data_IF_396644915358
#
_entry.id   IF_396644915358
#
_cell.length_a   1.000
_cell.length_b   1.000
_cell.length_c   1.000
_cell.angle_alpha   90.00
_cell.angle_beta   90.00
_cell.angle_gamma   90.00
#
_symmetry.space_group_name_H-M   'P 1'
#
loop_
_entity.id
_entity.type
_entity.pdbx_description
1 polymer ?
#
# COMPACT_ATOMS: atom_id res chain seq x y z
N UNK A 1 24.78 1.60 -12.46
CA UNK A 1 24.74 0.77 -11.91
C UNK A 1 24.48 1.59 -9.87
N UNK A 2 25.03 2.29 -9.46
CA UNK A 2 25.09 3.26 -8.39
C UNK A 2 23.46 4.63 -8.53
N UNK A 3 23.22 4.51 -9.31
CA UNK A 3 22.21 5.54 -9.49
C UNK A 3 21.04 4.24 -8.80
N UNK A 4 20.39 3.30 -9.58
CA UNK A 4 19.87 2.44 -9.36
C UNK A 4 19.74 1.67 -7.67
N UNK A 5 20.75 1.34 -7.23
CA UNK A 5 20.96 1.02 -5.90
C UNK A 5 20.70 2.46 -4.93
N UNK A 6 21.11 3.61 -5.12
CA UNK A 6 20.85 4.72 -3.87
C UNK A 6 19.38 5.23 -4.34
N UNK A 7 18.85 4.68 -5.79
CA UNK A 7 16.86 5.38 -5.59
C UNK A 7 16.23 3.90 -5.22
N UNK A 8 16.98 2.63 -4.49
CA UNK A 8 16.08 1.64 -4.43
C UNK A 8 16.07 2.10 -2.45
N UNK A 9 17.53 1.96 -2.59
CA UNK A 9 17.45 2.31 -0.89
C UNK A 9 16.83 3.72 0.19
N UNK A 10 17.04 4.58 -1.17
CA UNK A 10 15.99 6.30 -0.63
C UNK A 10 14.62 5.46 -0.86
N UNK A 11 14.01 5.02 -1.94
CA UNK A 11 12.63 4.35 -1.63
C UNK A 11 12.34 3.52 -0.75
N UNK A 12 13.04 2.65 0.09
CA UNK A 12 13.14 1.97 0.96
C UNK A 12 12.50 2.67 2.84
N UNK A 13 13.57 3.58 2.30
CA UNK A 13 13.83 4.64 3.89
C UNK A 13 12.72 5.79 3.88
N UNK A 14 12.27 6.14 2.79
CA UNK A 14 11.06 7.07 2.89
C UNK A 14 9.31 5.74 2.86
N UNK A 15 9.44 4.83 2.27
CA UNK A 15 8.77 3.95 2.44
C UNK A 15 8.50 3.19 4.15
N UNK A 16 9.85 3.13 4.72
CA UNK A 16 10.19 2.97 6.56
C UNK A 16 9.07 4.11 6.94
N UNK A 17 9.94 5.48 6.80
CA UNK A 17 9.17 6.41 7.51
C UNK A 17 8.17 7.11 6.90
N UNK A 18 7.51 6.52 6.01
CA UNK A 18 6.11 6.84 6.05
C UNK A 18 5.36 5.71 6.66
N UNK A 19 5.38 4.62 6.77
CA UNK A 19 4.58 3.36 7.76
C UNK A 19 5.17 4.22 9.08
N UNK A 20 5.88 4.39 9.49
CA UNK A 20 6.28 5.05 10.64
C UNK A 20 5.35 6.09 10.98
N UNK A 21 5.13 6.71 10.24
CA UNK A 21 3.83 8.26 10.36
C UNK A 21 2.78 7.54 10.29
N UNK A 22 2.09 6.35 9.79
CA UNK A 22 0.49 5.73 9.80
C UNK A 22 -0.22 6.07 11.34
N UNK A 23 -1.28 6.48 11.46
CA UNK A 23 -1.80 6.34 12.85
C UNK A 23 -2.53 4.80 12.68
N UNK A 24 -3.21 4.67 13.82
CA UNK A 24 -3.41 3.24 14.09
C UNK A 24 -4.29 2.73 13.09
N UNK A 25 -5.44 3.24 12.85
CA UNK A 25 -6.59 2.58 11.94
C UNK A 25 -5.77 2.42 10.50
N UNK A 26 -4.81 3.43 9.72
CA UNK A 26 -4.06 2.83 8.82
C UNK A 26 -3.31 1.79 9.18
N UNK A 27 -2.39 1.55 10.20
CA UNK A 27 -1.80 0.46 10.41
C UNK A 27 -2.52 -0.84 10.13
N UNK A 28 -3.58 -0.51 10.98
CA UNK A 28 -4.36 -1.95 10.76
C UNK A 28 -4.82 -2.62 9.20
N UNK A 29 -5.51 -1.33 8.76
CA UNK A 29 -5.68 -1.54 7.37
C UNK A 29 -4.35 -2.27 6.27
N UNK A 30 -3.18 -1.88 6.78
CA UNK A 30 -1.97 -1.69 5.93
C UNK A 30 -1.86 -3.46 6.48
N UNK A 31 -1.47 -4.00 7.39
CA UNK A 31 -1.95 -5.40 7.79
C UNK A 31 -2.80 -5.61 7.17
N UNK A 32 -4.09 -5.62 7.66
CA UNK A 32 -5.30 -6.39 6.59
C UNK A 32 -4.69 -6.74 5.13
N UNK A 33 -4.48 -5.62 4.46
CA UNK A 33 -3.85 -5.51 2.96
C UNK A 33 -3.05 -6.58 2.82
N UNK A 34 -1.66 -6.64 3.47
CA UNK A 34 -0.95 -7.49 4.10
C UNK A 34 -0.99 -9.21 3.85
N UNK A 35 -1.44 -9.32 5.35
CA UNK A 35 -1.95 -10.51 5.41
C UNK A 35 -2.89 -11.44 4.48
N UNK A 36 -3.85 -10.59 3.40
CA UNK A 36 -4.18 -11.23 2.31
C UNK A 36 -3.49 -11.23 1.04
N UNK A 37 -2.54 -12.40 0.93
CA UNK A 37 -1.34 -12.84 -0.04
C UNK A 37 -2.61 -11.67 -1.63
N UNK A 38 -2.10 -10.57 -1.60
CA UNK A 38 -2.42 -9.54 -3.35
C UNK A 38 -3.74 -8.99 -3.18
N UNK A 39 -4.67 -9.73 -2.21
CA UNK A 39 -6.09 -9.28 -2.57
C UNK A 39 -6.70 -8.30 -3.26
N UNK A 40 -6.82 -8.12 -3.90
CA UNK A 40 -7.81 -6.65 -4.17
C UNK A 40 -9.03 -6.44 -3.86
N UNK A 41 -9.45 -5.89 -2.73
CA UNK A 41 -10.49 -5.91 -1.81
C UNK A 41 -11.30 -4.81 -2.23
N UNK A 42 -13.22 -4.55 -1.99
CA UNK A 42 -13.83 -3.28 -1.98
C UNK A 42 -13.08 -2.74 -0.39
N UNK A 43 -13.47 -1.35 -0.03
CA UNK A 43 -12.98 -1.42 1.13
C UNK A 43 -14.69 -0.25 1.81
N UNK A 44 -15.00 -1.75 2.49
CA UNK A 44 -16.45 -0.74 3.58
C UNK A 44 -16.12 -0.26 4.57
N UNK A 45 -14.96 -0.97 5.43
CA UNK A 45 -14.26 -0.14 6.60
C UNK A 45 -13.27 0.48 7.04
N UNK A 46 -13.35 1.81 7.58
CA UNK A 46 -12.83 2.52 7.58
C UNK A 46 -11.79 3.70 6.11
N UNK A 47 -13.52 3.87 5.95
CA UNK A 47 -13.13 4.32 4.33
C UNK A 47 -12.49 5.86 4.62
N UNK A 48 -12.03 6.40 5.51
CA UNK A 48 -10.91 7.68 5.79
C UNK A 48 -9.72 7.11 5.94
N UNK A 49 -9.76 6.40 6.25
CA UNK A 49 -8.35 6.09 6.81
C UNK A 49 -7.36 5.30 5.37
N UNK A 50 -8.48 4.74 4.50
CA UNK A 50 -8.09 4.04 3.31
C UNK A 50 -8.03 5.30 2.01
N UNK A 51 -8.88 6.22 2.70
CA UNK A 51 -9.12 7.60 1.27
C UNK A 51 -7.31 8.38 1.29
N UNK A 52 -6.68 8.27 3.01
CA UNK A 52 -5.58 8.87 3.26
C UNK A 52 -4.40 8.21 2.95
N UNK A 53 -4.48 6.64 2.87
CA UNK A 53 -3.87 5.79 2.30
C UNK A 53 -3.23 5.83 0.99
N UNK A 54 -4.36 5.99 0.10
CA UNK A 54 -4.88 6.32 -1.17
C UNK A 54 -3.90 7.72 -1.66
N UNK A 55 -4.09 8.31 -1.11
CA UNK A 55 -3.45 9.93 -1.15
C UNK A 55 -2.41 9.88 -0.98
N UNK A 56 -1.91 9.18 0.50
CA UNK A 56 -0.26 8.99 0.68
C UNK A 56 0.92 7.99 -0.33
N UNK A 57 -0.32 7.40 -1.77
CA UNK A 57 0.05 6.44 -2.47
C UNK A 57 0.90 5.13 -1.97
N UNK A 58 0.37 4.67 -0.76
CA UNK A 58 0.50 3.33 -0.15
C UNK A 58 -0.46 2.29 -0.67
N UNK A 59 -1.57 2.50 -0.64
CA UNK A 59 -2.83 1.70 -1.22
C UNK A 59 -2.89 2.59 -3.28
N UNK A 60 -3.39 1.52 -3.79
CA UNK A 60 -4.05 1.63 -5.45
C UNK A 60 -5.08 1.37 -5.87
N UNK A 61 -6.01 2.25 -6.21
CA UNK A 61 -6.77 2.03 -6.85
C UNK A 61 -7.19 1.00 -8.05
N UNK A 62 -7.73 0.04 -8.11
CA UNK A 62 -7.84 -0.97 -9.20
C UNK A 62 -8.94 -1.24 -10.10
N UNK A 63 -9.71 -1.37 -11.37
CA UNK A 63 -10.94 -1.94 -11.42
C UNK A 63 -10.60 -3.59 -11.28
N UNK A 64 -11.85 -3.83 -11.17
CA UNK A 64 -12.12 -5.22 -10.89
C UNK A 64 -12.78 -6.07 -12.07
N UNK A 65 -11.37 -6.87 -12.53
CA UNK A 65 -11.26 -7.34 -13.71
C UNK A 65 -12.87 -8.42 -13.58
N UNK A 66 -13.42 -9.15 -12.69
CA UNK A 66 -14.65 -9.74 -12.56
C UNK A 66 -16.08 -8.81 -12.42
N UNK A 67 -16.05 -7.50 -11.92
CA UNK A 67 -17.43 -6.77 -11.89
C UNK A 67 -16.85 -5.68 -12.61
N UNK A 68 -17.09 -5.28 -13.77
CA UNK A 68 -16.84 -3.88 -14.71
C UNK A 68 -16.94 -2.48 -13.91
N UNK A 69 -16.55 -1.56 -13.68
CA UNK A 69 -16.84 -0.48 -13.28
C UNK A 69 -16.87 -0.60 -11.74
N UNK A 70 -16.73 -1.71 -10.80
CA UNK A 70 -16.23 -1.69 -9.34
C UNK A 70 -15.12 -1.44 -8.96
N UNK A 71 -14.76 -0.16 -8.50
CA UNK A 71 -13.36 -0.33 -7.63
C UNK A 71 -12.96 -1.01 -6.48
N UNK A 72 -11.62 -1.60 -6.55
CA UNK A 72 -10.59 -2.60 -5.53
C UNK A 72 -9.81 -1.41 -5.25
N UNK A 73 -9.23 -2.07 -4.08
CA UNK A 73 -7.83 -1.64 -3.62
C UNK A 73 -6.83 -2.58 -3.32
N UNK A 74 -5.79 -2.12 -3.89
CA UNK A 74 -4.80 -2.99 -3.45
C UNK A 74 -3.15 -2.16 -2.68
N UNK A 75 -2.10 -2.77 -2.05
CA UNK A 75 -1.00 -1.90 -1.77
C UNK A 75 -0.44 -1.61 -3.27
N UNK A 76 0.29 -0.85 -3.46
CA UNK A 76 1.39 -0.31 -4.14
C UNK A 76 2.05 -0.91 -4.66
N UNK A 77 2.20 -0.78 -5.73
CA UNK A 77 3.85 -2.04 -6.06
C UNK A 77 5.03 -1.46 -5.61
N UNK A 78 5.00 -0.21 -5.64
CA UNK A 78 6.22 0.46 -4.45
C UNK A 78 6.49 0.05 -3.29
N UNK A 79 5.23 0.07 -2.32
CA UNK A 79 5.23 -0.35 -0.87
C UNK A 79 5.25 -1.87 -0.93
N UNK A 80 4.75 -2.61 -1.17
CA UNK A 80 4.88 -4.01 -1.56
C UNK A 80 6.40 -4.57 -1.96
N UNK A 81 6.98 -3.91 -2.41
CA UNK A 81 8.60 -4.44 -2.72
C UNK A 81 9.40 -4.22 -1.34
N UNK A 82 9.10 -3.06 -1.14
CA UNK A 82 9.64 -2.31 -0.08
C UNK A 82 9.23 -2.81 1.33
N UNK A 83 8.09 -3.79 1.62
CA UNK A 83 7.73 -4.35 2.61
C UNK A 83 7.81 -5.79 3.10
N UNK A 84 7.72 -6.37 1.31
CA UNK A 84 8.40 -7.68 1.30
C UNK A 84 10.05 -8.25 1.48
N UNK A 85 10.77 -6.84 0.99
CA UNK A 85 12.01 -7.20 1.64
C UNK A 85 12.33 -6.86 3.07
N UNK A 86 11.75 -6.73 3.66
CA UNK A 86 11.60 -6.36 5.43
C UNK A 86 10.80 -7.42 6.13
N UNK A 87 10.42 -8.14 5.31
CA UNK A 87 9.39 -9.64 5.81
C UNK A 87 10.64 -10.82 6.04
#
# INVERSE_FOLDING_TARGET
MYSFIKKMIFENFTVKKDIKNLDSQEKALLIYFLHSRYKKRKIRLYKDASKRLIDKGILKVVDSEVKPGNKLVKISDKYYSALKNNL
#
